data_IF_145556168790
#
_entry.id   IF_145556168790
#
_cell.length_a   1.000
_cell.length_b   1.000
_cell.length_c   1.000
_cell.angle_alpha   90.00
_cell.angle_beta   90.00
_cell.angle_gamma   90.00
#
_symmetry.space_group_name_H-M   'P 1'
#
loop_
_entity.id
_entity.type
_entity.pdbx_description
1 polymer ?
#
# COMPACT_ATOMS: atom_id res chain seq x y z
N UNK A 1 -24.15 -9.12 -19.60
CA UNK A 1 -24.02 -9.71 -18.00
C UNK A 1 -22.82 -8.32 -17.78
N UNK A 2 -21.48 -8.92 -18.65
CA UNK A 2 -20.28 -8.17 -18.24
C UNK A 2 -19.95 -6.54 -18.05
N UNK A 3 -21.20 -6.29 -19.16
CA UNK A 3 -20.49 -4.61 -19.59
C UNK A 3 -21.17 -3.55 -18.13
N UNK A 4 -22.07 -3.92 -17.39
CA UNK A 4 -22.30 -3.29 -16.12
C UNK A 4 -21.00 -3.30 -15.17
N UNK A 5 -20.70 -4.38 -14.65
CA UNK A 5 -19.75 -4.51 -14.20
C UNK A 5 -18.56 -3.82 -14.34
N UNK A 6 -17.88 -3.53 -15.22
CA UNK A 6 -17.09 -2.73 -15.73
C UNK A 6 -17.27 -1.36 -15.64
N UNK A 7 -18.62 -0.79 -16.05
CA UNK A 7 -19.32 0.44 -15.83
C UNK A 7 -19.56 0.75 -14.18
N UNK A 8 -20.04 -0.16 -13.50
CA UNK A 8 -19.50 -0.50 -12.13
C UNK A 8 -18.77 0.13 -11.00
N UNK A 9 -17.08 -0.64 -11.63
CA UNK A 9 -16.06 -0.37 -10.98
C UNK A 9 -14.89 0.71 -11.42
N UNK A 10 -15.59 1.45 -12.61
CA UNK A 10 -15.07 2.44 -13.13
C UNK A 10 -14.44 3.18 -12.09
N UNK A 11 -15.75 3.89 -11.31
CA UNK A 11 -15.40 5.00 -10.18
C UNK A 11 -14.87 4.79 -8.78
N UNK A 12 -14.57 3.41 -8.74
CA UNK A 12 -13.82 2.49 -7.82
C UNK A 12 -12.51 3.06 -8.18
N UNK A 13 -12.23 2.79 -9.04
CA UNK A 13 -10.85 3.07 -10.27
C UNK A 13 -10.16 4.18 -10.17
N UNK A 14 -11.21 5.17 -10.20
CA UNK A 14 -10.97 6.67 -10.11
C UNK A 14 -9.87 7.13 -8.66
N UNK A 15 -11.17 6.42 -7.65
CA UNK A 15 -11.00 6.25 -6.20
C UNK A 15 -9.42 5.90 -5.75
N UNK A 16 -8.62 4.93 -6.65
CA UNK A 16 -7.52 4.42 -5.86
C UNK A 16 -6.14 5.08 -6.45
N UNK A 17 -6.47 6.35 -7.86
CA UNK A 17 -5.31 6.81 -7.90
C UNK A 17 -5.12 8.02 -7.23
N UNK A 18 -5.89 8.95 -6.45
CA UNK A 18 -5.57 9.61 -5.67
C UNK A 18 -4.70 8.67 -4.24
N UNK A 19 -5.05 7.81 -4.15
CA UNK A 19 -4.48 6.58 -2.98
C UNK A 19 -3.48 6.55 -3.47
N UNK A 20 -2.89 5.81 -4.55
CA UNK A 20 -1.88 5.87 -5.08
C UNK A 20 -0.97 6.83 -4.81
N UNK A 21 -1.18 7.76 -5.58
CA UNK A 21 -0.25 9.25 -4.88
C UNK A 21 -0.54 9.37 -4.21
N UNK A 22 -1.03 9.64 -2.91
CA UNK A 22 -0.78 9.47 -1.95
C UNK A 22 -0.04 8.69 -0.78
N UNK A 23 0.28 7.27 -1.72
CA UNK A 23 0.99 6.58 -0.62
C UNK A 23 2.41 7.14 -1.44
N UNK A 24 2.96 7.18 -2.38
CA UNK A 24 3.81 7.91 -3.11
C UNK A 24 4.85 8.75 -2.41
N UNK A 25 3.75 10.03 -2.12
CA UNK A 25 4.14 11.50 -1.65
C UNK A 25 4.80 10.34 -0.39
N UNK A 26 3.93 9.95 0.63
CA UNK A 26 4.58 9.48 1.64
C UNK A 26 5.99 8.60 1.93
N UNK A 27 6.48 8.27 1.16
CA UNK A 27 7.60 7.35 0.61
C UNK A 27 8.55 8.85 0.59
N UNK A 28 8.30 9.83 -0.35
CA UNK A 28 8.53 10.59 -0.62
C UNK A 28 8.87 12.05 0.57
N UNK A 29 8.52 12.14 1.40
CA UNK A 29 8.21 13.01 2.58
C UNK A 29 9.37 12.42 3.19
N UNK A 30 9.27 10.87 3.65
CA UNK A 30 10.43 9.91 4.42
C UNK A 30 11.44 10.17 3.90
N UNK A 31 12.24 10.75 2.88
CA UNK A 31 13.36 10.94 1.88
C UNK A 31 13.63 9.21 1.13
N UNK A 32 12.70 8.37 1.10
CA UNK A 32 13.01 7.41 0.37
C UNK A 32 12.21 7.63 -1.33
N UNK A 33 12.92 6.99 -1.93
CA UNK A 33 12.42 6.98 -3.21
C UNK A 33 11.34 6.83 -4.07
N UNK A 34 10.69 7.41 -4.71
CA UNK A 34 9.28 7.24 -5.22
C UNK A 34 8.71 5.79 -5.98
N UNK A 35 10.13 5.48 -6.45
CA UNK A 35 9.87 3.99 -7.12
C UNK A 35 9.57 3.20 -6.23
N UNK A 36 10.06 3.31 -4.76
CA UNK A 36 9.82 1.82 -3.97
C UNK A 36 8.38 1.74 -3.31
N UNK A 37 7.62 2.77 -3.08
CA UNK A 37 6.36 2.77 -3.14
C UNK A 37 5.66 1.93 -4.30
N UNK A 38 6.28 2.76 -5.65
CA UNK A 38 5.52 1.60 -7.14
C UNK A 38 6.29 0.07 -6.49
N UNK A 39 7.57 -0.30 -6.32
CA UNK A 39 7.78 -1.58 -5.98
C UNK A 39 7.20 -2.21 -5.03
N UNK A 40 6.81 -1.66 -3.69
CA UNK A 40 5.59 -2.57 -2.73
C UNK A 40 4.57 -2.38 -2.97
N UNK A 41 3.81 -1.29 -4.36
CA UNK A 41 2.41 -1.54 -4.84
C UNK A 41 2.61 -2.73 -5.42
N UNK A 42 3.26 -3.32 -6.16
CA UNK A 42 3.49 -4.53 -6.99
C UNK A 42 3.70 -5.73 -6.45
N UNK A 43 4.66 -5.76 -5.42
CA UNK A 43 5.59 -7.09 -4.71
C UNK A 43 4.60 -7.36 -3.56
N UNK A 44 3.77 -6.11 -2.66
CA UNK A 44 3.04 -6.73 -1.23
C UNK A 44 1.73 -6.30 -1.69
N UNK A 45 0.91 -7.16 -1.27
CA UNK A 45 -0.29 -7.31 -1.52
C UNK A 45 -0.76 -7.76 -0.10
N UNK A 46 -0.56 -6.76 0.38
CA UNK A 46 -1.04 -6.52 2.35
C UNK A 46 -2.39 -5.39 2.44
N UNK A 47 -2.64 -5.40 1.13
CA UNK A 47 -4.22 -4.10 1.12
C UNK A 47 -3.84 -2.90 2.54
N UNK A 48 -4.92 -2.58 3.97
CA UNK A 48 -4.57 -1.58 4.51
C UNK A 48 -3.33 -1.57 4.99
N UNK A 49 -2.69 -2.41 5.60
CA UNK A 49 -1.41 -3.26 5.67
C UNK A 49 -0.34 -2.42 5.36
N UNK A 50 0.32 -2.20 3.59
CA UNK A 50 1.05 -1.56 3.32
C UNK A 50 0.58 -0.02 3.53
N UNK A 51 -0.15 0.64 4.32
CA UNK A 51 -0.19 2.06 4.82
C UNK A 51 0.70 1.88 6.22
N UNK A 52 0.29 0.87 6.83
CA UNK A 52 1.15 0.60 8.31
C UNK A 52 2.67 0.45 7.60
N UNK A 53 2.97 0.26 7.03
CA UNK A 53 4.54 -0.02 6.37
C UNK A 53 5.11 1.40 6.40
N UNK A 54 4.41 2.41 5.76
CA UNK A 54 5.05 4.08 5.93
C UNK A 54 4.89 4.27 7.53
N UNK A 55 3.97 4.20 8.15
CA UNK A 55 4.20 4.44 9.23
C UNK A 55 5.63 3.97 10.63
N UNK A 56 5.61 2.28 10.01
CA UNK A 56 7.05 2.01 10.90
C UNK A 56 8.10 2.36 10.36
N UNK A 57 8.15 2.88 8.87
CA UNK A 57 8.88 3.15 8.25
C UNK A 57 9.25 4.80 8.83
N UNK A 58 8.41 5.49 9.15
CA UNK A 58 8.82 7.23 9.38
C UNK A 58 8.92 6.87 11.43
N UNK A 59 9.31 5.38 11.80
CA UNK A 59 9.38 5.15 13.24
C UNK A 59 10.63 5.03 13.10
N UNK A 60 11.23 4.70 12.01
CA UNK A 60 12.71 4.34 11.98
C UNK A 60 12.59 2.78 12.31
N UNK A 61 11.55 1.75 11.70
CA UNK A 61 11.49 0.54 12.14
C UNK A 61 12.78 -0.17 11.06
N UNK A 62 13.15 -1.14 12.03
CA UNK A 62 13.88 -2.12 10.70
C UNK A 62 13.28 -2.84 9.65
N UNK A 63 13.64 -2.93 8.85
CA UNK A 63 12.98 -3.93 7.63
C UNK A 63 12.56 -5.29 8.27
N UNK A 64 13.21 -6.16 8.76
CA UNK A 64 12.61 -7.36 9.37
C UNK A 64 11.84 -6.99 10.60
N UNK A 65 11.46 -5.99 11.31
CA UNK A 65 10.68 -6.33 12.22
C UNK A 65 9.23 -5.51 11.36
N UNK A 66 9.61 -4.85 10.48
CA UNK A 66 8.44 -3.98 9.19
C UNK A 66 7.71 -5.57 9.35
N UNK A 67 8.79 -6.43 8.50
CA UNK A 67 8.22 -7.85 7.75
C UNK A 67 7.50 -8.48 8.38
N UNK A 68 7.82 -9.03 10.01
CA UNK A 68 7.23 -9.48 10.94
C UNK A 68 6.01 -8.71 11.31
N UNK A 69 5.77 -7.50 11.85
CA UNK A 69 4.74 -7.08 12.12
C UNK A 69 3.36 -7.21 10.68
N UNK A 70 3.88 -7.08 9.70
CA UNK A 70 2.90 -7.07 8.45
C UNK A 70 2.67 -8.48 8.38
N UNK A 71 3.22 -9.64 8.67
CA UNK A 71 3.25 -10.89 8.25
C UNK A 71 2.02 -11.29 9.70
N UNK A 72 2.30 -10.61 10.92
CA UNK A 72 1.09 -11.02 12.08
C UNK A 72 0.19 -10.15 12.14
N UNK A 73 0.43 -8.87 11.07
CA UNK A 73 -1.20 -8.52 11.33
C UNK A 73 -1.88 -9.13 9.94
N UNK A 74 -1.23 -9.26 9.21
CA UNK A 74 -2.10 -10.41 7.63
C UNK A 74 -2.12 -12.01 8.39
N UNK A 75 -1.62 -11.99 9.07
CA UNK A 75 -2.02 -13.95 10.05
C UNK A 75 -3.09 -13.57 10.45
N UNK A 76 -3.69 -12.10 10.65
CA UNK A 76 -4.99 -12.67 10.90
C UNK A 76 -6.63 -13.12 10.58
N UNK A 77 -6.21 -13.05 9.52
CA UNK A 77 -6.87 -13.35 8.46
C UNK A 77 -7.17 -14.80 8.11
N UNK A 78 -6.13 -15.88 8.86
CA UNK A 78 -6.21 -17.00 8.56
C UNK A 78 -6.81 -17.53 9.05
#
# INVERSE_FOLDING_TARGET
MMQGVVKSTFPVLFGYIPLGIAFGMLFQDLGYPWYLATLMAFFVYAGTAQFMIVGLLAAGVGLTEIAISTFLINSRHI
#
